data_IF_446425121966
#
_entry.id   IF_446425121966
#
_cell.length_a   1.000
_cell.length_b   1.000
_cell.length_c   1.000
_cell.angle_alpha   90.00
_cell.angle_beta   90.00
_cell.angle_gamma   90.00
#
_symmetry.space_group_name_H-M   'P 1'
#
loop_
_entity.id
_entity.type
_entity.pdbx_description
1 polymer ?
#
# COMPACT_ATOMS: atom_id res chain seq x y z
N UNK A 1 37.66 -18.96 24.13
CA UNK A 1 37.44 -18.26 22.94
C UNK A 1 37.75 -16.89 22.69
N UNK A 2 38.20 -16.09 21.15
CA UNK A 2 38.84 -15.42 20.97
C UNK A 2 37.39 -13.74 21.30
N UNK A 3 37.28 -12.95 21.97
CA UNK A 3 36.34 -11.77 22.09
C UNK A 3 36.10 -11.62 20.88
N UNK A 4 34.64 -11.53 20.27
CA UNK A 4 34.21 -10.87 19.14
C UNK A 4 34.58 -9.03 19.40
N UNK A 5 35.21 -8.40 18.61
CA UNK A 5 35.39 -6.87 18.43
C UNK A 5 34.58 -5.94 17.73
N UNK A 6 34.52 -6.84 16.76
CA UNK A 6 33.67 -5.63 15.35
C UNK A 6 33.00 -6.82 14.35
N UNK A 7 31.69 -5.77 14.27
CA UNK A 7 31.21 -6.89 12.68
C UNK A 7 31.41 -5.93 11.53
N UNK A 8 32.28 -6.37 10.52
CA UNK A 8 32.41 -5.95 9.65
C UNK A 8 31.12 -6.10 8.27
N UNK A 9 30.70 -4.68 7.48
CA UNK A 9 30.03 -4.89 6.57
C UNK A 9 30.10 -4.45 5.60
N UNK A 10 29.91 -5.89 4.38
CA UNK A 10 30.28 -5.87 2.93
C UNK A 10 29.43 -6.18 2.47
N UNK A 11 29.18 -4.61 0.99
CA UNK A 11 28.14 -4.77 0.15
C UNK A 11 29.19 -5.15 -1.03
N UNK A 12 28.33 -5.91 -1.76
CA UNK A 12 29.69 -6.77 -2.85
C UNK A 12 29.37 -5.80 -4.34
N UNK A 13 27.75 -5.74 -4.79
CA UNK A 13 27.30 -4.96 -5.82
C UNK A 13 27.17 -3.99 -5.76
N UNK A 14 26.63 -2.93 -6.44
CA UNK A 14 26.05 -1.49 -6.38
C UNK A 14 25.42 -1.39 -5.46
N UNK A 15 25.39 -0.64 -4.15
CA UNK A 15 24.65 -1.11 -2.86
C UNK A 15 23.14 -0.69 -3.13
N UNK A 16 22.55 -0.03 -4.12
CA UNK A 16 21.02 0.94 -4.41
C UNK A 16 20.59 1.50 -2.94
N UNK A 17 21.45 2.07 -1.97
CA UNK A 17 21.55 2.70 -0.79
C UNK A 17 20.76 3.96 -0.97
N UNK A 18 20.50 4.47 -2.02
CA UNK A 18 19.91 6.00 -2.22
C UNK A 18 18.61 5.48 -3.11
N UNK A 19 18.44 4.55 -3.32
CA UNK A 19 17.12 3.58 -3.73
C UNK A 19 16.22 3.24 -2.94
N UNK A 20 14.86 2.92 -3.96
CA UNK A 20 13.84 2.60 -2.93
C UNK A 20 13.99 0.88 -3.10
N UNK A 21 13.67 0.22 -2.13
CA UNK A 21 13.21 -1.32 -2.42
C UNK A 21 12.34 -1.54 -3.52
N UNK A 22 12.30 -2.72 -4.28
CA UNK A 22 11.30 -2.77 -4.91
C UNK A 22 11.06 -4.66 -5.37
N UNK A 23 10.13 -5.29 -5.68
CA UNK A 23 9.82 -6.77 -5.90
C UNK A 23 11.06 -7.64 -6.04
N UNK A 24 12.17 -7.00 -7.08
CA UNK A 24 13.32 -7.99 -7.76
C UNK A 24 14.46 -7.32 -6.29
N UNK A 25 14.29 -6.59 -5.46
CA UNK A 25 15.38 -6.31 -4.48
C UNK A 25 15.78 -7.41 -3.64
N UNK A 26 17.55 -7.53 -4.02
CA UNK A 26 17.91 -8.85 -3.24
C UNK A 26 18.47 -8.65 -2.10
N UNK A 27 17.81 -9.27 -1.36
CA UNK A 27 17.57 -9.75 0.44
C UNK A 27 18.84 -10.76 1.00
N UNK A 28 19.31 -11.10 -0.10
CA UNK A 28 19.87 -12.57 0.38
C UNK A 28 21.29 -11.74 1.19
N UNK A 29 21.93 -12.58 2.06
CA UNK A 29 23.43 -11.96 2.82
C UNK A 29 24.17 -13.48 3.14
N UNK A 30 24.99 -13.54 3.52
CA UNK A 30 26.09 -14.49 4.28
C UNK A 30 26.50 -13.62 5.80
N UNK A 31 26.43 -14.42 7.00
CA UNK A 31 26.92 -13.98 7.95
C UNK A 31 28.37 -15.16 8.61
N UNK A 32 28.80 -14.60 8.90
CA UNK A 32 30.01 -15.50 9.64
C UNK A 32 30.83 -14.81 10.78
N UNK A 33 30.04 -15.19 11.71
CA UNK A 33 30.41 -15.52 13.47
C UNK A 33 31.77 -15.95 13.66
N UNK A 34 33.37 -15.09 14.01
CA UNK A 34 34.09 -15.54 14.24
C UNK A 34 34.98 -14.34 14.81
N UNK A 35 35.62 -14.46 16.37
CA UNK A 35 36.69 -13.53 16.53
C UNK A 35 38.08 -13.19 15.49
N UNK A 36 38.52 -12.48 15.71
CA UNK A 36 38.50 -11.29 16.85
C UNK A 36 37.31 -10.41 15.97
N UNK A 37 37.01 -10.46 14.38
CA UNK A 37 36.05 -9.47 13.58
C UNK A 37 35.17 -10.55 12.93
N UNK A 38 33.73 -10.63 13.19
CA UNK A 38 32.70 -11.21 12.20
C UNK A 38 32.28 -10.48 11.17
N UNK A 39 31.69 -11.18 9.63
CA UNK A 39 31.89 -10.42 8.65
C UNK A 39 30.05 -10.84 8.37
N UNK A 40 29.81 -9.56 7.89
CA UNK A 40 28.20 -9.47 7.47
C UNK A 40 28.41 -9.10 5.70
N UNK A 41 28.11 -9.95 4.88
CA UNK A 41 28.80 -9.96 3.12
C UNK A 41 26.56 -9.99 2.94
N UNK A 42 26.36 -9.29 1.82
CA UNK A 42 25.12 -9.22 1.03
C UNK A 42 25.68 -8.95 -0.50
N UNK A 43 24.62 -8.94 -0.91
CA UNK A 43 24.98 -8.18 -3.14
C UNK A 43 24.42 -6.62 -2.81
N UNK A 44 23.86 -6.92 -2.28
CA UNK A 44 22.84 -5.17 -2.17
C UNK A 44 22.58 -4.48 -0.62
N UNK A 45 22.52 -3.42 -0.17
CA UNK A 45 22.17 -2.74 1.11
C UNK A 45 20.81 -3.28 1.65
N UNK A 46 20.07 -4.04 1.11
CA UNK A 46 18.66 -4.29 1.74
C UNK A 46 19.17 -6.08 2.36
N UNK A 47 19.71 -6.74 2.06
CA UNK A 47 20.59 -8.08 2.34
C UNK A 47 21.35 -7.85 3.76
N UNK A 48 21.93 -6.65 3.67
CA UNK A 48 22.89 -6.26 4.82
C UNK A 48 21.72 -5.42 6.25
N UNK A 49 20.72 -5.07 5.73
CA UNK A 49 19.42 -5.31 6.95
C UNK A 49 18.73 -6.15 7.36
N UNK A 50 18.76 -7.15 6.43
CA UNK A 50 17.93 -8.71 7.15
C UNK A 50 19.06 -9.68 7.88
N UNK A 51 20.68 -9.45 7.78
CA UNK A 51 21.53 -9.75 8.38
C UNK A 51 21.91 -8.99 9.71
N UNK A 52 21.55 -7.98 9.75
CA UNK A 52 21.74 -7.06 10.88
C UNK A 52 20.61 -7.19 11.71
N UNK A 53 19.73 -7.70 11.30
CA UNK A 53 18.58 -8.52 12.40
C UNK A 53 18.95 -10.03 12.79
N UNK A 54 19.13 -10.88 12.21
CA UNK A 54 19.78 -12.14 12.55
C UNK A 54 21.17 -12.29 13.06
N UNK A 55 22.14 -10.66 13.19
CA UNK A 55 23.07 -11.14 14.14
C UNK A 55 22.50 -10.46 15.31
N UNK A 56 22.05 -9.79 15.10
CA UNK A 56 21.45 -8.98 16.75
C UNK A 56 20.54 -10.04 17.37
N UNK A 57 19.86 -10.95 16.74
CA UNK A 57 18.91 -12.46 17.39
C UNK A 57 19.87 -13.37 18.08
N UNK A 58 21.80 -13.88 17.31
CA UNK A 58 22.70 -14.60 17.82
C UNK A 58 23.23 -14.07 19.28
N UNK A 59 22.84 -12.55 19.44
CA UNK A 59 23.51 -12.40 20.47
C UNK A 59 22.25 -12.31 21.77
N UNK A 60 23.04 -13.09 23.13
CA UNK A 60 22.69 -12.83 24.47
C UNK A 60 23.14 -13.15 25.59
N UNK A 61 22.39 -12.59 26.51
CA UNK A 61 23.04 -12.34 28.02
C UNK A 61 23.64 -14.26 28.56
N UNK A 62 24.17 -14.36 29.22
CA UNK A 62 24.26 -15.24 30.25
C UNK A 62 24.06 -15.30 31.66
N UNK A 63 23.81 -15.91 32.52
CA UNK A 63 23.19 -16.25 33.79
C UNK A 63 24.77 -14.45 34.70
N UNK A 64 25.12 -14.43 34.13
CA UNK A 64 26.27 -13.04 34.71
C UNK A 64 26.19 -11.60 33.95
N UNK A 65 25.13 -11.84 33.10
CA UNK A 65 24.52 -10.71 32.24
C UNK A 65 25.54 -10.33 31.14
N UNK A 66 26.62 -11.04 30.63
CA UNK A 66 27.68 -10.96 29.77
C UNK A 66 26.83 -11.32 28.49
N UNK A 67 27.33 -10.52 27.67
CA UNK A 67 26.88 -10.63 26.57
C UNK A 67 27.85 -11.34 25.55
N UNK A 68 26.77 -12.62 25.05
CA UNK A 68 27.36 -13.53 24.65
C UNK A 68 26.81 -14.16 22.98
N UNK A 69 28.09 -14.72 21.90
CA UNK A 69 27.43 -14.74 20.61
C UNK A 69 28.19 -16.35 20.56
N UNK A 70 27.66 -17.06 19.79
CA UNK A 70 28.35 -18.20 19.38
C UNK A 70 29.17 -18.32 18.05
N UNK A 71 29.64 -19.16 17.67
CA UNK A 71 30.72 -18.76 16.52
C UNK A 71 29.67 -19.49 15.62
N UNK A 72 29.35 -18.95 14.12
CA UNK A 72 28.77 -19.45 13.53
C UNK A 72 28.63 -19.14 11.88
N UNK A 73 28.22 -19.72 10.91
CA UNK A 73 28.03 -19.45 9.55
C UNK A 73 26.51 -19.72 8.71
N UNK A 74 25.91 -18.66 8.57
CA UNK A 74 24.64 -18.88 7.61
C UNK A 74 24.86 -17.82 6.96
N UNK A 75 23.74 -18.40 5.94
CA UNK A 75 23.68 -18.33 4.49
C UNK A 75 21.96 -17.97 4.27
N UNK A 76 21.23 -17.26 4.09
CA UNK A 76 19.83 -16.70 4.10
C UNK A 76 19.74 -16.00 3.01
N UNK A 77 18.20 -16.20 2.92
CA UNK A 77 17.44 -15.14 1.31
C UNK A 77 15.69 -16.06 1.56
N UNK A 78 15.20 -14.78 1.48
CA UNK A 78 13.96 -15.07 1.47
C UNK A 78 13.38 -16.04 0.28
N UNK A 79 12.38 -17.04 0.36
CA UNK A 79 11.36 -17.89 -0.47
C UNK A 79 11.03 -17.15 -1.28
N UNK A 80 9.97 -16.03 -0.38
CA UNK A 80 9.41 -14.96 -1.27
C UNK A 80 9.74 -13.49 -1.27
N UNK A 81 9.30 -13.47 -2.30
CA UNK A 81 9.96 -11.86 -2.02
C UNK A 81 9.10 -10.66 -1.93
N UNK A 82 7.48 -10.88 -2.08
CA UNK A 82 6.21 -10.27 -1.31
C UNK A 82 6.37 -10.76 0.05
N UNK A 83 6.43 -9.98 0.93
CA UNK A 83 5.92 -10.23 2.39
C UNK A 83 5.60 -9.16 2.88
N UNK A 84 3.79 -9.28 3.11
CA UNK A 84 3.32 -8.04 3.37
C UNK A 84 2.68 -8.09 4.30
N UNK A 85 2.02 -6.58 5.34
CA UNK A 85 1.20 -6.37 6.28
C UNK A 85 0.52 -5.48 5.92
N UNK A 86 -1.20 -5.84 5.60
CA UNK A 86 -2.18 -4.77 5.73
C UNK A 86 -2.22 -3.99 7.08
N UNK A 87 -2.37 -2.79 7.10
CA UNK A 87 -2.61 -1.56 8.06
C UNK A 87 -3.86 -1.14 7.34
N UNK A 88 -4.98 -0.82 7.97
CA UNK A 88 -6.31 0.22 7.60
C UNK A 88 -6.32 1.30 8.84
N UNK A 89 -6.52 2.17 8.06
CA UNK A 89 -6.71 3.72 8.52
C UNK A 89 -7.49 4.49 8.39
N UNK A 90 -8.76 4.01 7.50
CA UNK A 90 -9.70 4.40 7.01
C UNK A 90 -11.06 4.03 8.07
N UNK A 91 -11.42 2.81 8.79
CA UNK A 91 -12.10 2.30 9.79
C UNK A 91 -11.67 3.27 11.14
N UNK A 92 -10.31 3.31 11.26
CA UNK A 92 -9.65 3.89 12.50
C UNK A 92 -8.53 4.56 11.79
N UNK A 93 -7.99 6.23 12.37
CA UNK A 93 -7.18 6.75 12.12
C UNK A 93 -5.57 6.49 13.01
N UNK A 94 -4.96 6.33 12.37
CA UNK A 94 -3.51 5.42 13.38
C UNK A 94 -2.68 6.94 13.02
N UNK A 95 -2.14 7.23 14.34
CA UNK A 95 -1.05 8.04 14.32
C UNK A 95 0.21 7.83 13.51
N UNK A 96 0.82 8.77 13.17
CA UNK A 96 2.32 7.94 11.93
C UNK A 96 3.36 7.26 13.40
N UNK A 97 3.27 7.81 14.65
CA UNK A 97 4.22 6.87 15.41
C UNK A 97 3.68 5.72 15.53
N UNK A 98 2.27 4.96 15.44
CA UNK A 98 1.99 3.81 15.33
C UNK A 98 2.70 3.12 14.26
N UNK A 99 2.20 3.72 12.81
CA UNK A 99 2.69 3.39 11.51
C UNK A 99 4.10 3.01 11.60
N UNK A 100 5.07 3.94 12.38
CA UNK A 100 6.56 4.25 12.22
C UNK A 100 7.02 3.09 13.60
N UNK A 101 6.25 2.18 14.81
CA UNK A 101 6.43 1.07 15.17
C UNK A 101 6.17 0.09 14.25
N UNK A 102 4.62 0.05 13.70
CA UNK A 102 5.11 -1.32 12.98
C UNK A 102 5.89 -1.28 12.05
N UNK A 103 6.66 -0.34 11.22
CA UNK A 103 7.54 -0.49 10.40
C UNK A 103 8.89 -1.22 11.22
N UNK A 104 8.82 -1.01 12.35
CA UNK A 104 10.26 -1.44 12.91
C UNK A 104 9.47 -2.69 13.47
N UNK A 105 8.74 -3.45 13.70
CA UNK A 105 8.11 -4.47 14.06
C UNK A 105 8.38 -5.57 12.55
N UNK A 106 8.10 -4.70 11.69
CA UNK A 106 8.09 -5.62 10.65
C UNK A 106 9.48 -5.44 10.09
N UNK A 107 10.27 -4.73 10.43
CA UNK A 107 11.58 -5.14 10.08
C UNK A 107 12.68 -6.05 10.78
N UNK A 108 11.86 -6.32 12.20
CA UNK A 108 12.37 -7.67 13.40
C UNK A 108 12.09 -9.10 12.71
N UNK A 109 10.78 -9.12 11.93
CA UNK A 109 10.00 -10.53 11.11
C UNK A 109 10.51 -10.08 10.06
N UNK A 110 11.62 -9.55 9.28
CA UNK A 110 11.98 -9.21 8.03
C UNK A 110 10.39 -9.42 6.69
N UNK A 111 9.85 -8.56 7.21
CA UNK A 111 8.79 -8.09 6.16
C UNK A 111 8.98 -6.87 5.59
N UNK A 112 8.38 -7.00 3.93
CA UNK A 112 9.07 -6.00 3.38
C UNK A 112 8.28 -5.25 2.54
N UNK A 113 6.87 -5.23 2.74
CA UNK A 113 5.90 -4.56 1.98
C UNK A 113 4.96 -3.93 2.95
N UNK A 114 4.52 -3.15 3.45
CA UNK A 114 3.68 -2.40 3.63
C UNK A 114 2.40 -1.72 3.05
N UNK A 115 1.48 -2.64 3.24
CA UNK A 115 0.05 -2.23 2.24
C UNK A 115 -0.97 -1.25 3.27
N UNK A 116 -0.52 -0.28 2.77
CA UNK A 116 -1.62 0.64 3.51
C UNK A 116 -2.43 1.53 2.89
N UNK A 117 -3.49 0.84 3.20
CA UNK A 117 -5.00 0.69 3.39
C UNK A 117 -5.65 2.20 3.63
N UNK A 118 -5.74 3.01 2.86
CA UNK A 118 -5.34 4.15 3.67
C UNK A 118 -6.76 5.34 3.91
N UNK A 119 -7.75 5.14 2.82
CA UNK A 119 -9.08 5.31 2.49
C UNK A 119 -9.96 4.13 2.61
N UNK A 120 -11.27 4.57 2.98
CA UNK A 120 -12.42 3.86 2.91
C UNK A 120 -13.55 4.64 3.24
N UNK A 121 -14.56 3.45 3.29
CA UNK A 121 -16.06 4.44 3.29
C UNK A 121 -16.40 5.65 4.76
N UNK A 122 -15.91 4.76 5.60
CA UNK A 122 -15.94 5.51 7.45
C UNK A 122 -14.42 7.10 7.43
N UNK A 123 -13.79 7.18 6.37
CA UNK A 123 -12.99 8.42 6.18
C UNK A 123 -11.51 8.33 5.33
N UNK A 124 -11.41 9.92 4.74
CA UNK A 124 -10.75 9.82 4.22
C UNK A 124 -9.50 10.83 4.57
N UNK A 125 -8.53 10.07 5.01
CA UNK A 125 -7.17 10.94 5.83
C UNK A 125 -6.63 11.30 4.95
N UNK A 126 -6.28 10.21 3.81
CA UNK A 126 -4.90 11.06 2.92
C UNK A 126 -5.49 12.61 2.60
N UNK A 127 -4.19 13.38 2.94
CA UNK A 127 -3.88 14.58 2.00
C UNK A 127 -3.85 14.44 1.37
N UNK A 128 -4.46 14.63 -0.16
CA UNK A 128 -4.39 14.88 -1.49
C UNK A 128 -4.18 16.54 -1.96
N UNK A 129 -3.08 16.83 -2.56
CA UNK A 129 -2.49 18.00 -2.63
C UNK A 129 -3.41 19.26 -3.79
N UNK A 130 -3.96 17.84 -4.75
CA UNK A 130 -4.56 17.83 -6.08
C UNK A 130 -5.91 18.36 -5.75
N UNK A 131 -6.77 17.86 -4.88
CA UNK A 131 -7.62 17.88 -4.39
C UNK A 131 -8.07 18.05 -2.50
N UNK A 132 -7.60 19.12 -1.85
CA UNK A 132 -7.88 19.33 -0.63
C UNK A 132 -9.15 18.67 -0.21
N UNK A 133 -9.90 18.75 -0.91
CA UNK A 133 -11.63 18.78 -0.02
C UNK A 133 -11.87 17.36 -0.18
N UNK A 134 -11.05 16.52 -0.44
CA UNK A 134 -11.24 15.13 -0.05
C UNK A 134 -10.98 14.76 1.36
N UNK A 135 -9.82 15.55 2.03
CA UNK A 135 -9.59 14.81 3.28
C UNK A 135 -10.25 15.94 4.41
N UNK A 136 -10.45 17.55 3.96
CA UNK A 136 -10.88 18.48 4.36
C UNK A 136 -12.70 18.46 5.10
N UNK A 137 -13.07 17.15 3.80
CA UNK A 137 -14.54 16.63 4.30
C UNK A 137 -14.94 15.44 4.53
N UNK A 138 -14.02 14.66 4.04
CA UNK A 138 -13.70 13.20 3.97
C UNK A 138 -13.15 12.51 5.22
N UNK A 139 -12.28 12.61 6.00
CA UNK A 139 -11.72 12.96 7.52
C UNK A 139 -12.59 12.78 8.37
N UNK A 140 -12.03 12.18 9.24
CA UNK A 140 -12.91 12.36 10.56
C UNK A 140 -12.76 13.81 11.54
N UNK A 141 -11.57 13.89 11.29
CA UNK A 141 -11.74 15.84 11.42
C UNK A 141 -9.88 16.09 11.01
N UNK A 142 -9.67 17.40 11.09
CA UNK A 142 -8.52 18.18 10.46
C UNK A 142 -7.37 17.52 11.11
N UNK A 143 -7.30 17.26 12.78
CA UNK A 143 -6.21 16.37 13.38
C UNK A 143 -6.33 14.67 13.15
N UNK A 144 -6.94 14.22 12.11
CA UNK A 144 -7.12 12.53 12.10
C UNK A 144 -6.70 12.76 10.00
N UNK A 145 -5.56 13.36 9.74
CA UNK A 145 -5.04 13.46 8.55
C UNK A 145 -3.62 12.84 8.14
N UNK A 146 -3.34 12.62 7.06
CA UNK A 146 -2.17 12.52 6.55
C UNK A 146 -1.35 13.59 5.76
N UNK A 147 -0.61 14.21 6.33
CA UNK A 147 -0.39 15.21 5.42
C UNK A 147 0.99 14.78 4.50
N UNK A 148 0.84 15.81 3.37
CA UNK A 148 2.43 15.07 2.38
C UNK A 148 3.35 14.65 3.13
N UNK A 149 3.66 15.73 4.10
CA UNK A 149 4.74 15.73 5.22
C UNK A 149 4.63 13.71 6.09
N UNK A 150 3.72 14.25 6.76
CA UNK A 150 3.60 12.45 7.07
C UNK A 150 3.68 11.52 6.62
N UNK A 151 3.16 11.42 4.50
CA UNK A 151 2.70 10.38 3.96
C UNK A 151 4.72 10.18 3.63
N UNK A 152 5.36 11.67 3.30
CA UNK A 152 6.81 11.53 3.00
C UNK A 152 7.73 11.02 4.19
N UNK A 153 7.42 10.81 5.45
CA UNK A 153 7.87 10.22 6.91
C UNK A 153 7.82 9.09 6.80
N UNK A 154 7.00 8.66 6.16
CA UNK A 154 6.60 6.92 6.53
C UNK A 154 7.05 6.13 5.39
N UNK A 155 7.28 7.06 3.95
CA UNK A 155 7.93 6.33 2.84
C UNK A 155 9.40 5.98 2.88
N UNK A 156 9.81 7.02 3.96
CA UNK A 156 11.45 7.26 3.96
C UNK A 156 11.93 6.09 5.21
N UNK A 157 10.70 6.52 6.20
CA UNK A 157 11.33 5.40 7.63
C UNK A 157 11.10 3.91 6.76
N UNK A 158 10.16 3.71 6.42
CA UNK A 158 10.17 2.25 5.43
C UNK A 158 11.33 1.98 4.56
N UNK A 159 12.06 2.78 3.81
CA UNK A 159 13.18 2.91 2.78
C UNK A 159 14.41 2.71 3.36
N UNK A 160 14.22 2.91 4.45
CA UNK A 160 15.37 3.00 5.53
C UNK A 160 15.30 1.62 6.32
N UNK A 161 14.38 0.37 6.53
CA UNK A 161 14.11 -0.91 6.43
C UNK A 161 14.22 -1.37 5.77
N UNK A 162 14.62 -0.77 4.34
CA UNK A 162 13.98 -1.85 2.95
C UNK A 162 12.45 -2.65 3.20
N UNK A 163 11.70 -1.58 3.57
CA UNK A 163 10.24 -1.82 3.19
C UNK A 163 9.31 -0.93 2.29
N UNK A 164 8.98 -1.64 1.20
CA UNK A 164 8.28 -0.91 0.06
C UNK A 164 6.88 -0.10 0.87
N UNK A 165 6.30 0.72 0.14
CA UNK A 165 4.95 1.18 0.95
C UNK A 165 4.18 1.41 -0.55
N UNK A 166 3.35 0.21 -0.50
CA UNK A 166 2.25 0.11 -1.14
C UNK A 166 0.76 0.61 -1.15
N UNK A 167 0.56 2.06 -1.82
CA UNK A 167 -0.72 2.76 -1.23
C UNK A 167 -1.81 2.09 -1.45
N UNK A 168 -2.85 1.65 -0.98
CA UNK A 168 -4.12 1.18 -1.36
C UNK A 168 -5.07 2.37 -1.82
N UNK A 169 -5.85 2.49 -2.92
CA UNK A 169 -6.89 3.38 -3.18
C UNK A 169 -7.92 2.83 -3.77
N UNK A 170 -8.82 2.10 -2.58
CA UNK A 170 -10.13 1.42 -3.35
C UNK A 170 -11.11 1.90 -3.82
N UNK A 171 -11.58 1.35 -4.89
CA UNK A 171 -12.52 1.79 -5.79
C UNK A 171 -13.08 0.59 -6.99
N UNK A 172 -14.37 0.67 -7.23
CA UNK A 172 -15.87 1.59 -6.64
C UNK A 172 -15.94 1.52 -5.88
N UNK A 173 -16.00 0.49 -5.21
CA UNK A 173 -16.52 -0.01 -3.77
C UNK A 173 -16.02 0.86 -2.79
N UNK A 174 -16.15 1.04 -1.54
CA UNK A 174 -15.34 1.65 -0.12
C UNK A 174 -15.34 3.00 -0.38
N UNK A 175 -16.08 3.57 -0.55
CA UNK A 175 -15.78 5.06 -1.40
C UNK A 175 -16.70 6.41 -0.41
N UNK A 176 -17.75 6.04 0.07
CA UNK A 176 -18.60 6.80 0.98
C UNK A 176 -17.75 8.22 1.14
N UNK A 177 -16.53 7.67 1.62
CA UNK A 177 -15.94 9.06 1.93
C UNK A 177 -14.99 9.84 1.35
N UNK A 178 -14.92 9.82 0.05
CA UNK A 178 -14.49 10.17 -1.50
C UNK A 178 -15.54 11.16 -1.62
N UNK A 179 -16.84 10.76 -1.31
CA UNK A 179 -17.75 12.10 -2.03
C UNK A 179 -18.24 12.90 -1.46
N UNK A 180 -17.83 13.34 0.07
CA UNK A 180 -17.88 14.24 1.08
C UNK A 180 -17.39 15.33 0.23
N UNK A 181 -16.14 15.22 -0.19
CA UNK A 181 -14.71 16.15 -0.73
C UNK A 181 -14.48 16.11 -2.42
N UNK A 182 -15.33 14.86 -3.11
CA UNK A 182 -15.85 14.67 -4.51
C UNK A 182 -17.74 14.70 -4.90
N UNK A 183 -18.14 15.97 -5.42
CA UNK A 183 -18.98 16.48 -5.91
C UNK A 183 -19.34 15.36 -6.89
N UNK A 184 -20.57 14.92 -7.15
CA UNK A 184 -20.81 14.14 -8.51
C UNK A 184 -19.89 13.01 -8.99
N UNK A 185 -19.38 12.26 -7.73
CA UNK A 185 -18.56 10.88 -7.86
C UNK A 185 -19.39 9.79 -7.43
N UNK A 186 -20.12 9.64 -6.34
CA UNK A 186 -20.72 8.39 -5.96
C UNK A 186 -22.00 8.63 -6.94
N UNK A 187 -22.26 7.24 -6.98
CA UNK A 187 -23.95 7.27 -7.66
C UNK A 187 -25.24 7.00 -6.53
N UNK A 188 -25.97 8.11 -6.83
CA UNK A 188 -27.05 8.82 -6.28
C UNK A 188 -27.94 7.31 -6.28
N UNK A 189 -28.47 7.13 -5.52
CA UNK A 189 -29.21 5.41 -5.02
C UNK A 189 -30.88 6.26 -5.45
N UNK A 190 -31.89 5.28 -5.53
CA UNK A 190 -33.18 5.52 -5.73
C UNK A 190 -33.72 4.41 -4.85
N UNK A 191 -35.32 4.88 -4.46
CA UNK A 191 -36.13 3.71 -4.01
C UNK A 191 -37.07 4.48 -4.94
N UNK A 192 -37.53 3.52 -5.70
CA UNK A 192 -38.46 3.71 -7.11
C UNK A 192 -37.93 4.91 -7.74
N UNK A 193 -39.43 5.67 -7.89
CA UNK A 193 -38.93 7.09 -9.05
C UNK A 193 -37.98 7.84 -8.11
N UNK A 194 -37.66 7.83 -6.89
CA UNK A 194 -37.34 9.25 -6.03
C UNK A 194 -36.05 8.55 -5.66
N UNK A 195 -35.00 9.72 -5.52
CA UNK A 195 -33.71 9.77 -4.81
C UNK A 195 -34.03 9.21 -3.31
N UNK A 196 -33.11 8.36 -2.75
CA UNK A 196 -32.97 8.02 -1.54
C UNK A 196 -32.43 8.82 -0.53
N UNK A 197 -31.49 9.69 -0.69
CA UNK A 197 -30.65 10.91 -0.16
C UNK A 197 -29.22 9.78 -0.09
N UNK A 198 -29.31 8.65 -0.38
CA UNK A 198 -27.74 8.14 -0.14
C UNK A 198 -27.14 7.59 -1.53
N UNK A 199 -25.64 7.37 -1.14
CA UNK A 199 -24.71 7.35 -2.06
C UNK A 199 -24.07 5.59 -2.16
N UNK A 200 -24.00 5.09 -3.37
CA UNK A 200 -23.46 4.07 -3.64
C UNK A 200 -21.99 4.11 -4.33
N UNK A 201 -21.78 2.55 -4.76
CA UNK A 201 -20.06 3.06 -5.04
C UNK A 201 -20.10 4.14 -6.48
N UNK A 202 -18.73 4.79 -6.47
CA UNK A 202 -18.11 5.47 -7.82
C UNK A 202 -19.20 5.33 -8.99
N UNK A 203 -19.23 6.38 -9.76
CA UNK A 203 -20.34 6.07 -10.62
C UNK A 203 -19.42 6.19 -11.87
N UNK A 204 -19.45 5.14 -12.62
CA UNK A 204 -18.67 4.87 -13.71
C UNK A 204 -19.05 4.71 -15.34
N UNK A 205 -20.29 6.00 -15.03
CA UNK A 205 -20.85 6.55 -16.79
C UNK A 205 -20.78 7.39 -16.46
N UNK A 206 -19.94 8.60 -15.92
CA UNK A 206 -19.65 9.62 -15.72
C UNK A 206 -18.16 10.03 -16.40
N UNK A 207 -17.91 10.54 -17.60
CA UNK A 207 -16.48 11.15 -18.18
C UNK A 207 -16.05 11.74 -16.87
N UNK A 208 -16.54 12.40 -15.87
CA UNK A 208 -15.60 13.35 -14.89
C UNK A 208 -15.11 12.31 -13.90
N UNK A 209 -15.67 11.57 -13.49
CA UNK A 209 -15.06 10.46 -12.53
C UNK A 209 -13.57 10.18 -13.28
N UNK A 210 -13.50 9.58 -14.23
CA UNK A 210 -12.04 9.24 -15.14
C UNK A 210 -11.51 10.44 -15.32
N UNK A 211 -12.09 11.35 -15.43
CA UNK A 211 -10.73 12.43 -15.14
C UNK A 211 -10.47 13.04 -13.75
N UNK A 212 -10.88 12.70 -13.00
CA UNK A 212 -10.73 12.52 -11.52
C UNK A 212 -9.89 11.83 -11.30
N UNK A 213 -9.94 10.43 -11.39
CA UNK A 213 -9.42 9.59 -11.03
C UNK A 213 -8.04 9.76 -11.88
N UNK A 214 -7.70 9.64 -13.11
CA UNK A 214 -6.57 10.36 -13.89
C UNK A 214 -5.84 11.68 -13.14
N UNK A 215 -6.34 12.53 -12.76
CA UNK A 215 -5.88 13.08 -12.04
C UNK A 215 -4.86 13.14 -10.59
N UNK A 216 -5.64 12.46 -9.84
CA UNK A 216 -5.70 11.39 -8.76
C UNK A 216 -4.67 10.80 -8.86
N UNK A 217 -4.36 9.90 -9.30
CA UNK A 217 -3.57 8.46 -9.46
C UNK A 217 -2.35 9.57 -10.25
N UNK A 218 -2.21 10.28 -11.08
CA UNK A 218 -1.46 10.89 -11.25
C UNK A 218 -0.42 11.42 -10.20
N UNK A 219 -0.51 12.04 -8.98
CA UNK A 219 -0.50 12.53 -7.71
C UNK A 219 0.05 11.31 -7.44
N UNK A 220 -0.99 10.47 -7.07
CA UNK A 220 -0.55 8.91 -6.37
C UNK A 220 0.78 8.26 -6.76
N UNK A 221 1.15 8.03 -8.10
CA UNK A 221 1.93 7.61 -8.64
C UNK A 221 3.09 8.72 -8.70
N UNK A 222 3.05 10.20 -8.23
CA UNK A 222 4.49 10.92 -7.75
C UNK A 222 4.63 10.78 -6.54
N UNK A 223 3.50 10.58 -5.53
CA UNK A 223 3.63 10.75 -4.05
C UNK A 223 4.27 9.50 -3.90
N UNK A 224 3.96 8.10 -3.89
CA UNK A 224 4.66 6.82 -3.92
C UNK A 224 5.36 6.05 -4.87
N UNK A 225 6.78 6.08 -4.62
CA UNK A 225 7.64 5.38 -5.08
C UNK A 225 7.70 4.28 -5.51
N UNK A 226 7.01 3.21 -4.80
CA UNK A 226 6.93 2.11 -5.12
C UNK A 226 6.25 1.82 -7.06
N UNK A 227 6.89 0.97 -7.02
CA UNK A 227 6.28 0.62 -8.53
C UNK A 227 4.70 0.03 -8.85
N UNK A 228 3.94 -0.30 -7.83
CA UNK A 228 2.69 -0.54 -7.80
C UNK A 228 1.67 -0.03 -6.69
N UNK A 229 0.25 0.18 -7.16
CA UNK A 229 -0.14 0.79 -6.73
C UNK A 229 -1.93 -0.49 -6.47
N UNK A 230 -2.35 -0.50 -5.20
CA UNK A 230 -3.29 -1.22 -5.06
C UNK A 230 -4.74 -0.64 -5.46
N UNK A 231 -4.84 -1.15 -6.35
CA UNK A 231 -6.53 -0.23 -6.60
C UNK A 231 -7.97 -1.10 -6.00
N UNK A 232 -8.01 -2.03 -5.24
CA UNK A 232 -8.74 -2.54 -4.49
C UNK A 232 -9.69 -3.16 -5.60
N UNK A 233 -11.02 -2.82 -5.25
CA UNK A 233 -11.79 -3.88 -6.20
C UNK A 233 -12.90 -4.75 -5.59
N UNK A 234 -12.77 -5.01 -4.52
CA UNK A 234 -13.47 -6.13 -3.66
C UNK A 234 -14.91 -5.23 -3.12
N UNK A 235 -15.72 -6.36 -2.86
CA UNK A 235 -17.33 -5.99 -2.39
C UNK A 235 -17.96 -5.07 -2.68
N UNK A 236 -18.03 -5.06 -3.87
CA UNK A 236 -18.89 -3.62 -4.81
C UNK A 236 -20.51 -3.99 -4.65
N UNK A 237 -21.27 -3.23 -4.00
CA UNK A 237 -22.82 -3.69 -3.81
C UNK A 237 -23.21 -2.47 -5.19
N UNK A 238 -23.86 -3.67 -6.15
CA UNK A 238 -24.42 -3.26 -7.54
C UNK A 238 -26.23 -2.67 -7.27
N UNK A 239 -26.41 -2.98 -5.86
CA UNK A 239 -27.87 -2.53 -5.56
C UNK A 239 -27.97 -0.68 -5.65
N UNK A 240 -27.21 -0.10 -5.52
CA UNK A 240 -27.16 1.34 -6.11
C UNK A 240 -27.48 1.50 -7.18
N UNK A 241 -26.60 0.65 -8.27
CA UNK A 241 -26.04 1.16 -9.76
C UNK A 241 -27.37 0.76 -10.06
N UNK A 242 -28.18 -0.84 -9.84
CA UNK A 242 -29.40 -1.03 -10.17
C UNK A 242 -30.78 -0.11 -10.17
N UNK A 243 -30.45 0.26 -8.59
CA UNK A 243 -31.77 1.26 -8.71
C UNK A 243 -31.47 2.82 -9.29
N UNK A 244 -30.85 2.72 -10.04
CA UNK A 244 -30.07 4.35 -10.67
C UNK A 244 -30.73 4.23 -12.27
N UNK A 245 -31.83 5.06 -12.51
CA UNK A 245 -32.28 4.90 -13.98
C UNK A 245 -31.37 5.70 -15.34
N UNK A 246 -30.29 6.47 -14.87
CA UNK A 246 -29.03 7.04 -15.97
C UNK A 246 -28.05 5.85 -16.17
N UNK A 247 -27.76 4.95 -14.96
CA UNK A 247 -27.25 3.85 -14.38
C UNK A 247 -27.60 2.93 -16.11
N UNK A 248 -29.37 2.60 -15.35
CA UNK A 248 -29.67 1.67 -16.31
C UNK A 248 -29.81 2.00 -18.19
N UNK A 249 -30.06 3.17 -18.46
CA UNK A 249 -30.03 3.86 -19.70
C UNK A 249 -28.25 3.23 -20.16
N UNK A 250 -27.62 3.66 -19.27
CA UNK A 250 -25.87 3.48 -19.75
C UNK A 250 -26.10 2.54 -20.27
N UNK A 251 -26.63 1.21 -19.04
CA UNK A 251 -26.71 -0.38 -19.28
C UNK A 251 -27.34 -0.83 -20.96
N UNK A 252 -28.16 -0.24 -20.70
CA UNK A 252 -29.03 -0.57 -22.01
C UNK A 252 -28.10 -0.24 -23.21
N UNK A 253 -27.64 1.24 -23.66
CA UNK A 253 -26.61 1.42 -24.53
C UNK A 253 -25.35 0.82 -24.80
N UNK A 254 -25.13 0.27 -23.70
CA UNK A 254 -23.59 -0.47 -23.81
C UNK A 254 -23.91 -2.02 -24.30
N UNK A 255 -24.99 -2.49 -24.39
CA UNK A 255 -25.58 -3.89 -24.40
C UNK A 255 -25.23 -4.82 -23.14
N UNK A 256 -25.03 -4.11 -21.83
CA UNK A 256 -25.03 -4.79 -21.21
C UNK A 256 -26.16 -5.65 -20.27
N UNK A 257 -27.39 -4.80 -20.52
CA UNK A 257 -28.48 -5.65 -20.21
C UNK A 257 -28.53 -5.35 -18.28
N UNK A 258 -28.58 -6.48 -17.58
CA UNK A 258 -28.63 -6.25 -16.09
C UNK A 258 -27.22 -7.27 -15.62
N UNK A 259 -26.62 -6.93 -16.19
CA UNK A 259 -25.00 -7.62 -15.27
C UNK A 259 -24.36 -6.35 -15.31
N UNK A 260 -24.54 -6.55 -13.97
CA UNK A 260 -23.36 -5.45 -13.06
C UNK A 260 -21.88 -5.45 -13.57
N UNK A 261 -21.87 -6.68 -13.05
CA UNK A 261 -20.27 -7.13 -13.36
C UNK A 261 -19.79 -6.66 -14.48
N UNK A 262 -19.99 -6.51 -15.39
CA UNK A 262 -19.94 -5.95 -16.90
C UNK A 262 -19.19 -4.57 -16.74
N UNK A 263 -19.78 -4.28 -15.79
CA UNK A 263 -20.33 -2.68 -15.65
C UNK A 263 -18.85 -1.86 -14.80
N UNK A 264 -18.90 -2.72 -13.51
CA UNK A 264 -17.65 -2.79 -13.22
C UNK A 264 -16.26 -3.38 -13.74
N UNK A 265 -16.47 -4.29 -14.75
CA UNK A 265 -15.67 -4.53 -15.86
C UNK A 265 -14.83 -3.55 -16.41
N UNK A 266 -15.91 -2.69 -17.13
CA UNK A 266 -16.06 -1.43 -17.47
C UNK A 266 -15.30 -0.04 -17.12
N UNK A 267 -15.31 -0.05 -15.55
CA UNK A 267 -14.97 0.83 -15.03
C UNK A 267 -13.68 0.53 -14.42
N UNK A 268 -12.89 -0.91 -13.89
CA UNK A 268 -11.41 -1.32 -13.65
C UNK A 268 -11.03 -0.85 -14.48
N UNK A 269 -11.18 -1.33 -15.95
CA UNK A 269 -10.65 -1.39 -17.55
C UNK A 269 -10.05 0.04 -17.50
N UNK A 270 -10.52 0.72 -17.49
CA UNK A 270 -10.72 2.42 -17.62
C UNK A 270 -9.48 2.71 -16.44
N UNK A 271 -9.35 2.49 -15.05
CA UNK A 271 -8.59 2.74 -14.42
C UNK A 271 -7.40 1.76 -14.47
N UNK A 272 -7.54 0.52 -14.52
CA UNK A 272 -6.02 0.17 -15.13
C UNK A 272 -5.29 0.72 -16.18
N UNK A 273 -6.06 1.51 -17.02
CA UNK A 273 -5.46 2.09 -18.19
C UNK A 273 -5.36 3.12 -17.31
N UNK A 274 -5.74 4.26 -16.77
CA UNK A 274 -5.33 5.30 -16.11
C UNK A 274 -3.70 4.63 -15.50
N UNK A 275 -3.44 3.82 -14.66
CA UNK A 275 -2.58 3.73 -13.82
C UNK A 275 -1.37 3.19 -14.82
N UNK A 276 -2.01 2.39 -16.02
CA UNK A 276 -0.42 2.28 -16.66
C UNK A 276 -0.24 3.25 -17.51
N UNK A 277 -0.88 4.72 -18.03
CA UNK A 277 -0.29 5.58 -18.38
C UNK A 277 0.86 6.38 -17.45
N UNK A 278 0.65 6.39 -15.96
CA UNK A 278 1.67 6.87 -15.50
C UNK A 278 3.01 6.06 -14.94
N UNK A 279 3.05 5.01 -15.67
CA UNK A 279 3.95 3.50 -15.75
C UNK A 279 4.58 3.12 -14.30
N UNK A 280 2.66 2.60 -13.51
CA UNK A 280 2.69 2.24 -12.64
C UNK A 280 2.08 0.51 -12.71
N UNK A 281 2.42 -0.17 -11.88
CA UNK A 281 1.81 -1.76 -11.79
C UNK A 281 0.68 -1.55 -10.95
N UNK A 282 -0.31 -2.57 -11.83
CA UNK A 282 -1.87 -2.62 -10.69
C UNK A 282 -1.68 -3.54 -9.60
N UNK A 283 -2.25 -4.05 -8.40
CA UNK A 283 -2.49 -4.69 -8.05
C UNK A 283 -4.22 -4.96 -7.72
N UNK A 284 -4.57 -5.53 -7.63
CA UNK A 284 -6.47 -5.76 -7.43
C UNK A 284 -6.65 -6.96 -6.75
N UNK A 285 -7.75 -6.74 -5.65
CA UNK A 285 -8.46 -8.05 -5.02
C UNK A 285 -8.83 -8.70 -6.29
N UNK A 286 -9.76 -10.15 -5.30
CA UNK A 286 -9.41 -11.46 -6.39
C UNK A 286 -10.98 -11.18 -6.97
N UNK A 287 -12.20 -10.36 -6.54
CA UNK A 287 -13.29 -10.08 -7.03
C UNK A 287 -13.09 -9.84 -8.74
N UNK A 288 -12.19 -8.31 -9.43
CA UNK A 288 -11.63 -8.21 -10.21
C UNK A 288 -11.76 -9.64 -11.16
N UNK A 289 -10.72 -10.09 -10.53
CA UNK A 289 -10.33 -11.74 -11.56
C UNK A 289 -11.26 -12.73 -11.71
N UNK A 290 -12.05 -12.34 -10.80
CA UNK A 290 -13.61 -13.75 -10.24
C UNK A 290 -14.58 -13.39 -10.92
N UNK A 291 -15.04 -12.19 -11.62
CA UNK A 291 -16.06 -11.57 -11.72
C UNK A 291 -15.73 -11.40 -13.11
N UNK A 292 -14.42 -11.67 -13.83
CA UNK A 292 -14.01 -11.57 -15.19
C UNK A 292 -13.48 -10.39 -15.81
N UNK A 293 -13.65 -9.19 -14.86
CA UNK A 293 -12.97 -7.65 -14.61
C UNK A 293 -11.89 -7.86 -16.05
#
# INVERSE_FOLDING_TARGET
AVELKQLLISVVLESECDLYPNITSDESYTLAVAGPVAFLKANRVWGVLRGLETFSQLIYQDSYGTFTINEANIIDSPRFPHRGILIDTARHFLPIKSILKTLDAMAFNKFNVLHWHIVDDQSFPYQSVAFPELSNKGSYSLSHVYTPNDVRAVIEYARLRGIRVLPEFDSPGHTQSWGKGQKNLLTPCYNGPEQSGTFGPINPILNSTYCFLAQFFKEVGTVFPDHFVHLGGDEVDFTCWESNPEVLDFMKRKGFGRDFQRLESFYIQKLLYIVSTINKGAIVWQEVFDDHV
#
